data_IF_652697866564
#
_entry.id   IF_652697866564
#
_cell.length_a   1.000
_cell.length_b   1.000
_cell.length_c   1.000
_cell.angle_alpha   90.00
_cell.angle_beta   90.00
_cell.angle_gamma   90.00
#
_symmetry.space_group_name_H-M   'P 1'
#
loop_
_entity.id
_entity.type
_entity.pdbx_description
1 polymer ?
#
# COMPACT_ATOMS: atom_id res chain seq x y z
N UNK A 1 -1.04 20.40 1.71
CA UNK A 1 -0.42 18.95 1.21
C UNK A 1 -0.56 18.01 1.69
N UNK A 2 -1.61 17.09 1.66
CA UNK A 2 -2.19 16.11 2.37
C UNK A 2 -1.25 14.81 2.33
N UNK A 3 -1.01 14.49 3.88
CA UNK A 3 0.62 13.34 3.32
C UNK A 3 -0.38 12.06 3.65
N UNK A 4 -0.37 11.27 2.72
CA UNK A 4 -1.22 9.98 2.92
C UNK A 4 0.38 8.67 3.27
N UNK A 5 -0.05 8.32 3.97
CA UNK A 5 0.83 6.81 4.16
C UNK A 5 0.05 5.56 4.14
N UNK A 6 0.91 4.37 3.58
CA UNK A 6 0.06 2.82 3.17
C UNK A 6 0.54 2.10 4.34
N UNK A 7 -0.48 1.13 4.64
CA UNK A 7 -0.23 0.50 5.75
C UNK A 7 -0.16 -1.30 5.20
N UNK A 8 0.56 -1.16 3.99
CA UNK A 8 0.85 -2.44 3.32
C UNK A 8 1.82 -3.20 4.59
N UNK A 9 2.53 -2.87 5.19
CA UNK A 9 3.40 -3.64 6.20
C UNK A 9 2.39 -4.63 7.10
N UNK A 10 1.77 -3.49 7.96
CA UNK A 10 0.30 -4.37 8.57
C UNK A 10 -0.46 -4.88 7.92
N UNK A 11 -0.97 -5.07 7.22
CA UNK A 11 -1.84 -5.86 6.65
C UNK A 11 -1.06 -7.56 5.35
N UNK A 12 0.37 -6.81 5.66
CA UNK A 12 0.63 -7.97 5.19
C UNK A 12 1.18 -8.82 6.13
N UNK A 13 1.60 -8.55 7.45
CA UNK A 13 2.10 -8.81 8.52
C UNK A 13 0.84 -9.67 9.11
N UNK A 14 -0.73 -9.24 9.42
CA UNK A 14 -1.73 -9.91 9.58
C UNK A 14 -2.04 -11.11 8.64
N UNK A 15 -1.71 -11.09 7.26
CA UNK A 15 -2.11 -12.10 6.15
C UNK A 15 -0.28 -13.31 6.39
N UNK A 16 0.32 -12.62 7.13
CA UNK A 16 1.86 -13.73 6.35
C UNK A 16 2.25 -13.37 5.42
N UNK A 17 2.30 -12.52 4.64
CA UNK A 17 2.40 -11.96 3.14
C UNK A 17 3.93 -11.25 3.44
N UNK A 18 4.54 -11.95 2.48
CA UNK A 18 6.10 -10.74 2.03
C UNK A 18 5.91 -9.44 1.34
N UNK A 19 6.76 -8.67 1.03
CA UNK A 19 6.44 -7.69 -0.24
C UNK A 19 6.54 -8.31 -1.19
N UNK A 20 7.46 -9.38 -1.53
CA UNK A 20 7.38 -10.08 -2.89
C UNK A 20 5.67 -10.26 -2.88
N UNK A 21 5.29 -10.85 -2.12
CA UNK A 21 3.81 -11.84 -2.67
C UNK A 21 2.70 -10.86 -3.08
N UNK A 22 2.63 -9.40 -2.25
CA UNK A 22 1.86 -8.42 -2.41
C UNK A 22 1.97 -8.23 -3.45
N UNK A 23 3.16 -7.95 -3.48
CA UNK A 23 3.59 -7.40 -5.67
C UNK A 23 2.90 -8.49 -6.56
N UNK A 24 3.15 -9.83 -6.31
CA UNK A 24 2.51 -10.36 -7.23
C UNK A 24 1.14 -10.56 -7.32
N UNK A 25 0.42 -10.62 -5.91
CA UNK A 25 -0.79 -10.97 -6.16
C UNK A 25 -1.95 -9.69 -6.34
N UNK A 26 -1.06 -8.26 -6.39
CA UNK A 26 -1.33 -7.25 -6.66
C UNK A 26 -1.52 -7.01 -7.93
N UNK A 27 -0.53 -7.60 -8.70
CA UNK A 27 0.14 -7.13 -10.14
C UNK A 27 0.55 -6.26 -10.52
N UNK A 28 1.80 -5.16 -9.45
CA UNK A 28 2.26 -4.34 -9.06
C UNK A 28 3.54 -4.67 -8.79
N UNK A 29 4.94 -3.49 -9.74
CA UNK A 29 5.88 -3.61 -9.61
C UNK A 29 6.47 -4.04 -8.04
N UNK A 30 7.71 -4.80 -8.07
CA UNK A 30 8.07 -4.89 -6.32
C UNK A 30 8.68 -3.61 -5.81
N UNK A 31 9.13 -3.11 -6.31
CA UNK A 31 9.78 -1.35 -6.34
C UNK A 31 8.89 -0.43 -5.95
N UNK A 32 7.53 -0.41 -6.24
CA UNK A 32 7.00 0.30 -5.65
C UNK A 32 6.18 0.52 -4.47
N UNK A 33 5.44 -1.37 -4.60
CA UNK A 33 4.98 -1.83 -3.62
C UNK A 33 6.32 -1.98 -1.87
N UNK A 34 7.38 -1.88 -1.93
CA UNK A 34 8.45 -1.55 -1.53
C UNK A 34 8.47 -0.20 -0.99
N UNK A 35 8.55 0.68 -1.89
CA UNK A 35 8.74 2.34 -1.62
C UNK A 35 7.34 2.94 -1.04
N UNK A 36 6.28 2.27 -1.16
CA UNK A 36 5.06 2.30 -0.23
C UNK A 36 4.96 1.45 0.84
N UNK A 37 5.56 0.82 1.23
CA UNK A 37 5.72 -0.04 2.27
C UNK A 37 6.77 0.90 3.37
N UNK A 38 7.59 1.40 2.66
CA UNK A 38 8.58 2.25 3.75
C UNK A 38 8.83 3.38 3.85
N UNK A 39 7.42 4.20 3.12
CA UNK A 39 7.73 5.66 3.25
C UNK A 39 6.55 6.24 4.40
N UNK A 40 6.65 6.72 5.07
CA UNK A 40 6.27 6.96 6.46
C UNK A 40 4.64 8.11 6.13
N UNK A 41 4.90 8.82 4.97
CA UNK A 41 3.70 9.50 4.67
C UNK A 41 4.42 9.79 2.77
N UNK A 42 3.52 10.35 1.64
CA UNK A 42 3.84 10.67 0.57
C UNK A 42 2.92 11.49 0.14
N UNK A 43 3.52 12.38 -0.52
CA UNK A 43 2.68 13.45 -0.77
C UNK A 43 1.84 13.11 -2.84
N UNK A 44 2.19 12.53 -3.03
CA UNK A 44 1.83 11.91 -4.65
C UNK A 44 1.86 10.25 -4.55
N UNK A 45 0.12 9.31 -4.39
CA UNK A 45 0.69 8.05 -5.06
C UNK A 45 0.08 8.08 -6.39
N UNK A 46 0.24 6.26 -7.00
CA UNK A 46 -0.66 6.00 -8.23
C UNK A 46 -1.62 5.26 -7.38
N UNK A 47 -2.81 5.54 -7.65
CA UNK A 47 -4.28 5.57 -7.54
C UNK A 47 -4.60 3.94 -8.07
N UNK A 48 -4.09 3.75 -9.31
CA UNK A 48 -4.01 2.51 -9.84
C UNK A 48 -2.84 1.42 -9.16
N UNK A 49 -1.94 1.61 -8.69
CA UNK A 49 -1.17 0.61 -7.52
C UNK A 49 -2.31 0.07 -6.51
N UNK A 50 -2.48 1.59 -6.07
CA UNK A 50 -3.33 1.75 -5.01
C UNK A 50 -4.50 0.68 -4.88
N UNK A 51 -4.99 0.84 -5.70
CA UNK A 51 -6.40 0.34 -6.07
C UNK A 51 -6.64 -1.54 -6.00
N UNK A 52 -5.04 -1.17 -6.66
CA UNK A 52 -4.56 -3.20 -7.27
C UNK A 52 -4.07 -3.87 -5.85
N UNK A 53 -3.23 -3.11 -5.17
CA UNK A 53 -2.92 -3.24 -3.66
C UNK A 53 -4.21 -3.60 -2.60
N UNK A 54 -4.96 -2.60 -2.64
CA UNK A 54 -5.87 -2.73 -2.08
C UNK A 54 -7.02 -4.41 -2.35
N UNK A 55 -7.26 -3.84 -3.27
CA UNK A 55 -8.07 -5.57 -3.94
C UNK A 55 -6.89 -7.08 -3.87
N UNK A 56 -5.89 -6.63 -3.94
CA UNK A 56 -5.11 -7.65 -3.54
C UNK A 56 -5.13 -8.42 -2.16
N UNK A 57 -5.16 -7.49 -1.01
CA UNK A 57 -5.42 -7.35 0.20
C UNK A 57 -7.06 -7.58 0.84
N UNK A 58 -8.07 -7.39 -0.17
CA UNK A 58 -9.99 -7.67 -0.26
C UNK A 58 -10.06 -6.60 0.95
N UNK A 59 -9.59 -5.01 0.91
CA UNK A 59 -10.06 -4.34 1.46
C UNK A 59 -9.88 -2.48 0.94
N UNK A 60 -10.83 -2.26 1.63
CA UNK A 60 -11.03 -0.95 1.05
C UNK A 60 -10.02 0.07 1.12
N UNK A 61 -10.02 1.07 0.02
CA UNK A 61 -8.53 2.49 -0.19
C UNK A 61 -8.39 2.94 0.81
N UNK A 62 -9.61 3.25 1.71
CA UNK A 62 -9.53 3.52 3.00
C UNK A 62 -8.92 3.02 4.42
N UNK A 63 -9.23 1.71 4.14
CA UNK A 63 -8.43 0.95 5.15
C UNK A 63 -7.03 0.95 4.80
N UNK A 64 -6.48 0.69 3.05
CA UNK A 64 -4.97 0.71 3.21
C UNK A 64 -4.42 2.11 3.08
N UNK A 65 -5.36 3.03 3.30
CA UNK A 65 -4.50 4.42 3.16
C UNK A 65 -4.81 5.37 4.80
N UNK A 66 -3.87 5.96 4.59
CA UNK A 66 -3.64 6.43 6.33
C UNK A 66 -3.81 7.70 6.27
N UNK A 67 -4.38 9.38 6.21
CA UNK A 67 -4.08 10.32 6.34
C UNK A 67 -3.10 10.83 7.34
N UNK A 68 -2.03 11.25 6.95
CA UNK A 68 -1.17 11.30 8.23
C UNK A 68 -0.92 13.11 8.73
N UNK A 69 -1.35 13.98 7.35
CA UNK A 69 -1.81 15.85 7.28
C UNK A 69 -3.04 15.74 6.54
N UNK A 70 -3.25 16.97 6.56
CA UNK A 70 -4.40 17.33 5.61
C UNK A 70 -4.12 18.55 4.66
#
# INVERSE_FOLDING_TARGET
>A
MGLVRLKIRELAAERSWTIKEVADRAGVNYNTVKSYARHPGMNMVDLTAVQKIARAFDVSIEDLMEVVEE
#
